data_IF_563511519729
#
_entry.id   IF_563511519729
#
_cell.length_a   1.000
_cell.length_b   1.000
_cell.length_c   1.000
_cell.angle_alpha   90.00
_cell.angle_beta   90.00
_cell.angle_gamma   90.00
#
_symmetry.space_group_name_H-M   'P 1'
#
loop_
_entity.id
_entity.type
_entity.pdbx_description
1 polymer ?
#
# COMPACT_ATOMS: atom_id res chain seq x y z
N UNK A 1 -20.81 23.88 55.79
CA UNK A 1 -19.47 22.68 54.77
C UNK A 1 -19.51 21.60 54.49
N UNK A 2 -19.49 20.57 55.29
CA UNK A 2 -19.14 19.80 55.06
C UNK A 2 -20.58 18.81 54.46
N UNK A 3 -21.63 19.47 54.70
CA UNK A 3 -23.20 18.80 53.91
C UNK A 3 -22.90 19.02 52.73
N UNK A 4 -22.38 20.32 51.98
CA UNK A 4 -22.33 20.90 50.59
C UNK A 4 -21.41 19.53 49.71
N UNK A 5 -20.27 19.28 50.60
CA UNK A 5 -18.77 18.28 50.01
C UNK A 5 -19.44 17.21 49.74
N UNK A 6 -20.88 16.56 50.76
CA UNK A 6 -21.27 15.29 50.61
C UNK A 6 -22.36 14.99 49.44
N UNK A 7 -23.16 16.13 49.20
CA UNK A 7 -23.95 16.51 48.13
C UNK A 7 -23.42 16.72 46.95
N UNK A 8 -22.27 17.42 46.43
CA UNK A 8 -20.94 16.77 45.37
C UNK A 8 -20.80 15.56 45.06
N UNK A 9 -20.38 14.72 45.74
CA UNK A 9 -19.46 13.23 46.13
C UNK A 9 -20.57 12.49 45.27
N UNK A 10 -21.82 12.53 46.05
CA UNK A 10 -22.92 11.92 45.67
C UNK A 10 -23.76 12.06 44.19
N UNK A 11 -23.46 13.39 43.61
CA UNK A 11 -23.74 13.92 42.58
C UNK A 11 -22.65 12.86 41.53
N UNK A 12 -21.67 13.61 42.04
CA UNK A 12 -20.33 12.91 40.85
C UNK A 12 -20.68 11.50 41.10
N UNK A 13 -20.52 10.90 42.12
CA UNK A 13 -20.68 9.35 41.99
C UNK A 13 -21.85 8.82 40.70
N UNK A 14 -23.06 9.62 40.91
CA UNK A 14 -24.52 9.55 39.95
C UNK A 14 -24.30 9.59 38.65
N UNK A 15 -23.70 10.30 38.55
CA UNK A 15 -22.91 10.80 36.91
C UNK A 15 -21.82 9.63 36.25
N UNK A 16 -21.36 8.94 36.58
CA UNK A 16 -19.81 8.31 36.27
C UNK A 16 -20.76 6.98 35.89
N UNK A 17 -21.41 6.20 35.99
CA UNK A 17 -21.92 5.16 35.29
C UNK A 17 -22.98 5.88 34.04
N UNK A 18 -23.46 6.49 34.02
CA UNK A 18 -24.08 8.02 32.60
C UNK A 18 -22.67 7.92 31.72
N UNK A 19 -21.55 8.48 32.62
CA UNK A 19 -20.28 8.80 31.55
C UNK A 19 -19.61 7.67 30.96
N UNK A 20 -19.86 6.46 31.67
CA UNK A 20 -19.41 5.19 30.84
C UNK A 20 -20.38 4.56 30.02
N UNK A 21 -21.60 4.60 30.20
CA UNK A 21 -22.46 4.46 28.95
C UNK A 21 -22.43 5.55 27.99
N UNK A 22 -22.28 6.35 27.85
CA UNK A 22 -22.30 7.01 27.21
C UNK A 22 -21.18 7.02 25.90
N UNK A 23 -20.06 6.82 26.78
CA UNK A 23 -18.58 6.70 26.25
C UNK A 23 -18.80 5.05 25.55
N UNK A 24 -18.83 3.99 25.66
CA UNK A 24 -19.48 2.89 25.22
C UNK A 24 -20.24 3.01 23.77
N UNK A 25 -21.35 3.55 24.45
CA UNK A 25 -22.30 3.78 23.29
C UNK A 25 -21.78 4.65 22.12
N UNK A 26 -20.72 5.87 22.48
CA UNK A 26 -20.12 6.22 20.96
C UNK A 26 -18.82 5.08 20.51
N UNK A 27 -18.70 4.44 21.29
CA UNK A 27 -17.66 3.72 20.68
C UNK A 27 -18.59 2.43 20.03
N UNK A 28 -19.29 1.98 20.22
CA UNK A 28 -20.33 1.19 19.44
C UNK A 28 -20.71 1.63 18.15
N UNK A 29 -21.11 3.28 18.28
CA UNK A 29 -21.62 3.95 17.14
C UNK A 29 -20.35 4.29 16.30
N UNK A 30 -19.38 4.51 16.78
CA UNK A 30 -18.21 4.41 15.60
C UNK A 30 -17.68 3.63 15.15
N UNK A 31 -17.69 2.01 15.70
CA UNK A 31 -17.41 0.97 15.47
C UNK A 31 -18.16 0.22 14.01
N UNK A 32 -20.10 0.43 14.23
CA UNK A 32 -20.52 0.49 13.42
C UNK A 32 -20.59 0.80 12.51
N UNK A 33 -20.25 2.14 12.25
CA UNK A 33 -20.50 3.40 11.44
C UNK A 33 -19.26 2.99 10.22
N UNK A 34 -17.86 2.35 10.98
CA UNK A 34 -16.71 1.98 10.37
C UNK A 34 -16.65 0.65 9.45
N UNK A 35 -17.31 0.16 10.24
CA UNK A 35 -17.70 -1.28 9.29
C UNK A 35 -18.78 -0.96 8.29
N UNK A 36 -19.39 -0.28 8.50
CA UNK A 36 -20.94 -0.05 7.28
C UNK A 36 -20.05 0.63 6.10
N UNK A 37 -18.99 1.79 6.68
CA UNK A 37 -18.45 2.46 5.47
C UNK A 37 -17.28 1.29 5.02
N UNK A 38 -16.78 0.63 5.97
CA UNK A 38 -15.90 -0.75 4.94
C UNK A 38 -16.61 -1.28 4.40
N UNK A 39 -17.62 -1.70 4.52
CA UNK A 39 -18.85 -2.97 3.67
C UNK A 39 -19.07 -2.10 2.53
N UNK A 40 -19.48 -0.65 2.10
CA UNK A 40 -19.50 0.47 1.04
C UNK A 40 -18.24 0.40 0.24
N UNK A 41 -17.19 0.20 1.15
CA UNK A 41 -15.92 0.37 0.32
C UNK A 41 -15.39 -0.89 0.09
N UNK A 42 -15.61 -2.25 0.55
CA UNK A 42 -15.75 -3.57 0.18
C UNK A 42 -16.42 -3.66 -1.57
N UNK A 43 -17.54 -3.34 -1.37
CA UNK A 43 -18.34 -3.45 -2.45
C UNK A 43 -18.00 -2.52 -3.78
N UNK A 44 -17.32 -1.49 -3.47
CA UNK A 44 -17.56 -0.43 -4.35
C UNK A 44 -16.65 0.14 -5.20
N UNK A 45 -15.67 -0.20 -4.64
CA UNK A 45 -13.99 -0.08 -4.72
C UNK A 45 -13.19 -1.12 -5.19
N UNK A 46 -13.34 -0.89 -7.20
CA UNK A 46 -12.87 -2.21 -7.85
C UNK A 46 -10.99 -2.12 -7.59
N UNK A 47 -10.34 -3.09 -7.56
CA UNK A 47 -8.85 -3.08 -7.46
C UNK A 47 -8.35 -2.38 -9.02
N UNK A 48 -7.12 -1.86 -8.98
CA UNK A 48 -6.75 -1.27 -9.87
C UNK A 48 -5.99 -2.10 -10.74
N UNK A 49 -6.11 -1.65 -12.50
CA UNK A 49 -5.46 -2.64 -13.18
C UNK A 49 -4.13 -2.18 -13.14
N UNK A 50 -3.10 -3.10 -12.72
CA UNK A 50 -1.64 -2.58 -13.18
C UNK A 50 -0.53 -3.05 -13.72
N UNK A 51 -0.05 -2.90 -14.76
CA UNK A 51 0.89 -3.83 -15.71
C UNK A 51 2.31 -3.08 -15.73
N UNK A 52 2.99 -3.33 -16.02
CA UNK A 52 4.92 -3.12 -16.00
C UNK A 52 4.99 -3.56 -17.44
N UNK A 53 5.94 -2.67 -17.68
CA UNK A 53 7.01 -2.67 -18.69
C UNK A 53 8.84 -2.35 -17.93
N UNK A 54 10.01 -3.27 -18.62
CA UNK A 54 11.22 -2.92 -18.46
C UNK A 54 11.72 -1.74 -19.25
N UNK A 55 11.77 -0.34 -18.94
CA UNK A 55 12.03 0.29 -19.97
C UNK A 55 13.71 0.45 -20.29
N UNK A 56 14.47 0.32 -19.44
CA UNK A 56 15.91 0.08 -19.33
C UNK A 56 16.81 -0.82 -18.52
N UNK A 57 17.68 -1.68 -19.06
CA UNK A 57 18.75 -2.18 -18.57
C UNK A 57 19.84 -1.03 -17.84
N UNK A 58 20.36 -0.70 -16.84
CA UNK A 58 21.79 0.03 -17.08
C UNK A 58 22.56 -0.80 -16.37
N UNK A 59 23.67 -1.31 -16.97
CA UNK A 59 24.70 -1.84 -16.55
C UNK A 59 25.99 -1.28 -16.66
N UNK A 60 27.24 -0.78 -15.82
CA UNK A 60 28.46 -0.68 -16.61
C UNK A 60 29.53 -1.44 -15.58
N UNK A 61 30.28 -2.38 -16.25
CA UNK A 61 30.77 -2.94 -15.84
C UNK A 61 32.65 -2.34 -15.58
N UNK A 62 32.41 -1.19 -16.03
CA UNK A 62 33.19 0.01 -15.14
C UNK A 62 33.48 0.08 -13.80
N UNK A 63 32.18 0.40 -13.54
CA UNK A 63 31.75 0.87 -12.04
C UNK A 63 31.53 -0.18 -11.33
N UNK A 64 30.89 -1.31 -11.85
CA UNK A 64 30.45 -2.43 -10.88
C UNK A 64 30.51 -3.78 -11.75
N UNK A 65 31.01 -5.08 -11.69
CA UNK A 65 30.69 -5.78 -11.99
C UNK A 65 29.76 -6.79 -11.30
N UNK A 66 29.23 -6.60 -10.25
CA UNK A 66 28.30 -7.44 -9.50
C UNK A 66 26.99 -6.85 -9.54
N UNK A 67 26.45 -5.46 -9.79
CA UNK A 67 25.47 -4.78 -9.99
C UNK A 67 24.59 -4.41 -11.41
N UNK A 68 23.03 -4.21 -11.35
CA UNK A 68 22.67 -3.17 -12.37
C UNK A 68 21.14 -2.96 -11.63
N UNK A 69 21.07 -2.48 -12.32
CA UNK A 69 19.54 -1.43 -12.46
C UNK A 69 18.69 -2.06 -13.53
N UNK A 70 17.25 -1.61 -13.21
CA UNK A 70 16.02 -1.72 -14.07
C UNK A 70 15.99 -0.69 -13.77
N UNK A 71 15.04 0.11 -14.57
CA UNK A 71 14.45 1.01 -14.54
C UNK A 71 12.66 0.48 -15.15
N UNK A 72 11.83 0.55 -14.37
CA UNK A 72 10.98 -0.50 -14.38
C UNK A 72 9.76 0.92 -14.43
N UNK A 73 8.73 1.00 -15.97
CA UNK A 73 7.25 1.56 -15.81
C UNK A 73 6.06 1.02 -15.51
N UNK A 74 5.37 1.39 -14.25
CA UNK A 74 4.52 0.53 -14.12
C UNK A 74 2.86 1.66 -14.58
N UNK A 75 2.39 0.66 -15.39
CA UNK A 75 1.05 1.55 -16.19
C UNK A 75 -0.23 0.68 -15.47
N UNK A 76 -1.31 1.62 -15.50
CA UNK A 76 -2.63 1.26 -14.53
C UNK A 76 -3.97 2.19 -14.72
N UNK A 77 -4.63 1.59 -14.25
CA UNK A 77 -6.50 1.98 -14.70
C UNK A 77 -6.93 1.97 -13.35
N UNK A 78 -7.78 3.05 -13.20
CA UNK A 78 -8.32 3.27 -11.94
C UNK A 78 -9.81 3.07 -12.41
N UNK A 79 -10.61 1.82 -12.69
CA UNK A 79 -11.59 1.56 -12.80
C UNK A 79 -12.75 2.19 -11.99
N UNK A 80 -12.82 2.97 -10.81
CA UNK A 80 -13.23 3.66 -9.48
C UNK A 80 -14.32 5.02 -10.24
N UNK A 81 -14.93 5.44 -9.86
CA UNK A 81 -16.22 6.78 -9.41
C UNK A 81 -15.36 7.12 -9.13
N UNK A 82 -14.58 7.13 -7.65
CA UNK A 82 -13.88 7.80 -7.44
C UNK A 82 -12.08 8.28 -7.45
N UNK A 83 -11.57 9.26 -7.24
CA UNK A 83 -10.14 9.25 -6.89
C UNK A 83 -9.53 8.50 -5.69
N UNK A 84 -8.49 7.94 -5.69
CA UNK A 84 -7.70 7.09 -5.06
C UNK A 84 -6.38 7.33 -4.71
N UNK A 85 -5.77 7.20 -3.64
CA UNK A 85 -4.04 7.38 -3.51
C UNK A 85 -3.15 5.64 -3.42
N UNK A 86 -2.65 6.03 -4.16
CA UNK A 86 -1.66 4.31 -3.52
C UNK A 86 -0.83 5.10 -2.45
N UNK A 87 -1.27 4.39 -1.27
CA UNK A 87 0.06 5.28 -0.35
C UNK A 87 1.16 4.13 -0.07
N UNK A 88 0.93 2.89 -0.29
CA UNK A 88 2.03 1.71 -0.18
C UNK A 88 2.20 0.96 -1.00
N UNK A 89 3.52 0.77 -2.01
CA UNK A 89 3.39 -0.64 -3.00
C UNK A 89 4.29 -1.75 -2.34
N UNK A 90 4.67 -2.69 -2.27
CA UNK A 90 5.69 -3.99 -1.85
C UNK A 90 5.49 -4.47 -3.46
N UNK A 91 6.99 -4.83 -3.99
CA UNK A 91 7.13 -5.71 -5.25
C UNK A 91 7.93 -6.71 -4.99
N UNK A 92 7.47 -8.02 -5.39
CA UNK A 92 8.61 -9.13 -5.40
C UNK A 92 8.51 -9.11 -6.90
N UNK A 93 10.23 -9.14 -7.50
CA UNK A 93 10.37 -9.11 -8.53
C UNK A 93 11.03 -10.59 -8.67
N UNK A 94 10.68 -11.12 -9.85
CA UNK A 94 11.16 -12.86 -10.29
C UNK A 94 11.61 -12.83 -11.48
N UNK A 95 13.00 -13.23 -11.62
CA UNK A 95 13.83 -13.26 -12.84
C UNK A 95 13.77 -14.76 -13.15
N UNK A 96 13.35 -14.90 -14.36
CA UNK A 96 13.21 -16.90 -14.63
C UNK A 96 12.51 -17.58 -13.84
N UNK A 97 11.63 -16.93 -12.74
CA UNK A 97 10.83 -18.08 -11.96
C UNK A 97 11.59 -18.18 -10.51
N UNK A 98 13.09 -16.84 -10.56
CA UNK A 98 13.80 -17.03 -9.37
C UNK A 98 13.44 -15.57 -8.42
N UNK A 99 13.27 -15.65 -7.24
CA UNK A 99 13.15 -14.36 -6.45
C UNK A 99 14.48 -13.74 -6.98
N UNK A 100 14.74 -12.22 -7.01
CA UNK A 100 15.14 -11.70 -7.75
C UNK A 100 15.75 -9.96 -6.69
N UNK A 101 14.92 -9.95 -6.31
CA UNK A 101 14.83 -8.34 -5.55
C UNK A 101 13.18 -8.14 -4.76
N UNK A 102 12.77 -7.55 -3.77
CA UNK A 102 12.03 -7.19 -2.90
C UNK A 102 11.97 -5.62 -3.18
N UNK A 103 11.40 -4.81 -3.33
CA UNK A 103 11.64 -3.42 -3.35
C UNK A 103 10.00 -2.80 -2.66
N UNK A 104 9.71 -1.46 -2.26
CA UNK A 104 8.56 -0.72 -2.25
C UNK A 104 8.45 0.89 -2.37
N UNK A 105 7.41 1.22 -2.79
CA UNK A 105 7.47 2.57 -2.90
C UNK A 105 6.46 3.33 -1.70
N UNK A 106 7.23 4.00 -1.06
CA UNK A 106 6.25 4.99 -0.04
C UNK A 106 5.87 6.25 -0.62
N UNK A 107 6.07 6.53 -1.80
CA UNK A 107 5.28 7.61 -2.32
C UNK A 107 4.25 7.54 -2.73
N UNK A 108 2.95 8.58 -1.94
CA UNK A 108 1.76 8.27 -2.16
C UNK A 108 1.21 9.43 -3.42
N UNK A 109 0.96 8.00 -4.55
CA UNK A 109 0.13 8.81 -6.03
C UNK A 109 -1.09 8.77 -6.25
N UNK A 110 -1.48 9.41 -6.23
CA UNK A 110 -2.65 10.26 -6.37
C UNK A 110 -2.92 10.09 -7.76
N UNK A 111 -4.75 9.08 -7.77
CA UNK A 111 -4.56 8.59 -9.38
C UNK A 111 -6.47 9.20 -9.14
N UNK A 112 -7.00 9.91 -10.12
CA UNK A 112 -8.28 10.78 -10.27
C UNK A 112 -9.01 9.26 -11.04
N UNK A 113 -10.02 9.44 -10.49
CA UNK A 113 -11.39 8.33 -10.92
C UNK A 113 -11.51 8.32 -12.29
N UNK A 114 -11.74 7.03 -12.82
CA UNK A 114 -12.24 6.45 -13.98
C UNK A 114 -10.38 7.18 -14.90
N UNK A 115 -9.12 6.96 -14.54
CA UNK A 115 -7.95 7.58 -15.12
C UNK A 115 -7.26 6.61 -15.01
N UNK A 116 -6.34 6.93 -15.98
CA UNK A 116 -5.02 6.18 -16.33
C UNK A 116 -3.62 6.68 -15.34
N UNK A 117 -2.94 5.71 -15.01
CA UNK A 117 -1.86 6.32 -14.52
C UNK A 117 -0.36 5.87 -14.30
N UNK A 118 0.67 6.29 -14.32
CA UNK A 118 1.59 5.60 -14.70
C UNK A 118 2.74 6.35 -13.70
N UNK A 119 4.03 5.54 -12.99
CA UNK A 119 5.17 5.90 -12.25
C UNK A 119 6.11 4.93 -12.60
N UNK A 120 7.14 5.45 -12.12
CA UNK A 120 8.72 4.75 -12.11
C UNK A 120 9.53 4.08 -11.25
N UNK A 121 9.89 2.99 -11.44
CA UNK A 121 10.24 2.23 -9.97
C UNK A 121 11.73 2.03 -10.58
N UNK A 122 13.06 1.62 -9.79
CA UNK A 122 13.96 1.18 -9.81
C UNK A 122 14.66 0.08 -8.89
N UNK A 123 14.66 -1.03 -9.59
CA UNK A 123 14.98 -2.01 -9.00
C UNK A 123 16.78 -2.33 -9.31
N UNK A 124 17.10 -1.91 -8.26
CA UNK A 124 18.81 -2.82 -8.09
C UNK A 124 19.03 -4.63 -7.85
N UNK A 125 19.84 -4.56 -8.31
CA UNK A 125 19.65 -5.95 -8.36
C UNK A 125 21.44 -6.49 -8.38
N UNK A 126 21.66 -7.29 -7.44
CA UNK A 126 23.33 -7.91 -7.61
C UNK A 126 23.52 -9.01 -7.33
N UNK A 127 24.27 -9.48 -8.72
CA UNK A 127 24.66 -11.14 -9.28
C UNK A 127 24.65 -12.38 -7.77
N UNK A 128 25.31 -11.55 -6.84
CA UNK A 128 25.37 -12.83 -5.82
C UNK A 128 23.87 -13.24 -5.06
N UNK A 129 23.12 -12.16 -5.48
CA UNK A 129 21.87 -12.50 -5.01
C UNK A 129 20.87 -13.20 -6.02
N UNK A 130 21.14 -12.77 -7.64
CA UNK A 130 20.25 -13.25 -8.51
C UNK A 130 20.98 -14.71 -9.12
N UNK A 131 22.17 -15.09 -9.03
CA UNK A 131 23.24 -15.94 -9.38
C UNK A 131 23.90 -15.22 -11.26
N UNK A 132 25.08 -16.17 -11.19
CA UNK A 132 25.75 -15.44 -12.77
C UNK A 132 24.87 -15.99 -13.94
N UNK A 133 24.04 -17.12 -14.14
CA UNK A 133 23.31 -17.72 -15.07
C UNK A 133 22.05 -16.28 -15.59
N UNK A 134 21.23 -15.90 -14.31
CA UNK A 134 20.10 -15.25 -14.45
C UNK A 134 20.88 -13.36 -15.12
N UNK A 135 21.70 -13.14 -14.49
CA UNK A 135 22.63 -11.67 -14.78
C UNK A 135 22.92 -11.92 -16.27
N UNK A 136 23.44 -12.98 -16.59
CA UNK A 136 23.92 -13.15 -17.88
C UNK A 136 22.65 -13.02 -19.25
N UNK A 137 21.34 -13.87 -18.68
CA UNK A 137 19.96 -13.86 -19.24
C UNK A 137 19.81 -12.38 -19.53
N UNK A 138 19.69 -11.36 -18.36
CA UNK A 138 19.44 -10.16 -18.48
C UNK A 138 20.16 -9.63 -19.67
N UNK A 139 21.67 -9.44 -19.05
CA UNK A 139 22.12 -8.46 -19.60
C UNK A 139 22.56 -9.16 -21.75
N UNK A 140 21.92 -10.27 -21.73
CA UNK A 140 22.02 -10.47 -23.16
C UNK A 140 20.03 -10.63 -23.65
N UNK A 141 19.40 -9.85 -22.95
CA UNK A 141 18.12 -9.77 -22.73
C UNK A 141 17.26 -10.75 -23.30
N UNK A 142 17.77 -12.06 -22.56
CA UNK A 142 16.83 -13.27 -22.73
C UNK A 142 15.79 -13.49 -21.36
N UNK A 143 16.12 -12.71 -20.26
CA UNK A 143 15.24 -13.15 -19.22
C UNK A 143 14.01 -12.65 -19.28
N UNK A 144 13.43 -14.01 -18.75
CA UNK A 144 11.84 -13.39 -18.16
C UNK A 144 11.72 -12.46 -17.37
N UNK A 145 10.84 -11.61 -17.12
CA UNK A 145 10.26 -11.20 -15.66
C UNK A 145 8.86 -11.40 -15.11
N UNK A 146 8.74 -11.27 -14.07
CA UNK A 146 7.56 -11.58 -13.59
C UNK A 146 7.77 -10.24 -12.23
N UNK A 147 6.68 -9.70 -11.88
CA UNK A 147 6.30 -9.07 -10.36
C UNK A 147 4.85 -9.47 -9.98
N UNK A 148 5.43 -9.43 -8.95
CA UNK A 148 4.10 -9.40 -7.47
C UNK A 148 3.77 -8.66 -6.86
N UNK A 149 2.79 -8.34 -6.64
CA UNK A 149 3.15 -7.00 -5.83
C UNK A 149 1.78 -6.64 -5.36
N UNK A 150 0.91 -6.24 -3.57
CA UNK A 150 0.70 -5.78 -2.97
C UNK A 150 1.05 -3.98 -3.05
N UNK A 151 -0.42 -3.71 -2.75
CA UNK A 151 -0.58 -2.08 -2.49
C UNK A 151 -1.71 -1.87 -1.86
N UNK A 152 -1.67 -0.35 -1.16
CA UNK A 152 -2.69 -0.25 -0.17
C UNK A 152 -3.32 1.15 -0.79
N UNK A 153 -4.52 1.10 -1.08
CA UNK A 153 -5.34 2.18 -1.25
C UNK A 153 -6.19 2.92 -0.29
N UNK A 154 -5.39 4.65 -0.32
CA UNK A 154 -6.30 4.95 0.29
C UNK A 154 -7.38 6.21 0.18
N UNK A 155 -8.95 6.01 -0.03
CA UNK A 155 -9.87 6.94 -0.46
C UNK A 155 -10.38 7.43 0.89
N UNK A 156 -11.27 8.30 0.56
CA UNK A 156 -11.99 9.24 1.18
C UNK A 156 -12.82 8.79 2.07
N UNK A 157 -13.32 7.25 2.10
CA UNK A 157 -13.53 6.20 3.27
C UNK A 157 -12.72 5.61 4.06
N UNK A 158 -11.68 5.28 3.50
CA UNK A 158 -10.57 4.83 4.50
C UNK A 158 -9.64 4.31 4.05
N UNK A 159 -8.93 3.47 4.15
CA UNK A 159 -7.72 2.54 3.75
C UNK A 159 -8.22 1.28 2.99
N UNK A 160 -7.87 0.76 1.73
CA UNK A 160 -8.58 -0.58 1.64
C UNK A 160 -7.31 -1.31 0.97
N UNK A 161 -7.10 -2.41 1.26
CA UNK A 161 -5.96 -3.66 0.51
C UNK A 161 -6.83 -5.01 -0.49
N UNK A 162 -6.56 -4.39 -1.30
CA UNK A 162 -7.80 -5.28 -2.56
C UNK A 162 -6.73 -6.67 -2.33
#
# INVERSE_FOLDING_TARGET
>A
MKRILLYLISVLILLSPVYSQFKNLTKQLKSKAAEKVKEVVDENVKPLTIDYNIKKIHYNPLKSLTKLKLDIQFNGYNPNKIGVALDRIEFDLYINEKHASKFYNDKKIKIPKNNSFTFDEIAELKVNTIGKAVFDAIIKKKAKYQIDGTYHLDTQFGNFKP
#
